data_IF_224788086235
#
_entry.id   IF_224788086235
#
_cell.length_a   1.000
_cell.length_b   1.000
_cell.length_c   1.000
_cell.angle_alpha   90.00
_cell.angle_beta   90.00
_cell.angle_gamma   90.00
#
_symmetry.space_group_name_H-M   'P 1'
#
loop_
_entity.id
_entity.type
_entity.pdbx_description
1 polymer ?
#
# COMPACT_ATOMS: atom_id res chain seq x y z
N UNK A 1 36.80 3.97 -13.43
CA UNK A 1 36.63 5.62 -13.05
C UNK A 1 36.37 5.86 -14.12
N UNK A 2 36.99 6.45 -14.78
CA UNK A 2 36.94 7.19 -16.27
C UNK A 2 36.19 6.90 -17.76
N UNK A 3 36.42 5.58 -17.63
CA UNK A 3 35.28 4.96 -18.78
C UNK A 3 34.17 4.93 -17.99
N UNK A 4 33.35 5.13 -17.09
CA UNK A 4 32.05 5.08 -16.75
C UNK A 4 31.61 6.32 -16.84
N UNK A 5 32.23 7.69 -16.61
CA UNK A 5 31.94 9.12 -16.55
C UNK A 5 31.94 9.27 -17.78
N UNK A 6 32.39 9.06 -18.93
CA UNK A 6 32.40 9.38 -20.15
C UNK A 6 31.71 8.56 -20.94
N UNK A 7 31.35 7.51 -20.19
CA UNK A 7 29.34 6.68 -21.41
C UNK A 7 28.07 7.43 -20.83
N UNK A 8 28.64 8.14 -19.35
CA UNK A 8 27.25 8.56 -19.05
C UNK A 8 27.11 10.37 -19.57
N UNK A 9 28.45 11.01 -19.71
CA UNK A 9 28.21 11.99 -20.61
C UNK A 9 27.91 12.26 -21.73
N UNK A 10 28.46 10.92 -22.66
CA UNK A 10 27.97 10.94 -24.20
C UNK A 10 26.55 10.37 -23.79
N UNK A 11 26.02 9.62 -23.27
CA UNK A 11 24.43 9.22 -23.44
C UNK A 11 23.54 10.90 -22.67
N UNK A 12 24.16 11.67 -21.90
CA UNK A 12 23.44 12.68 -21.47
C UNK A 12 23.31 13.37 -22.76
N UNK A 13 24.40 13.84 -23.00
CA UNK A 13 25.00 14.80 -24.77
C UNK A 13 24.33 14.10 -26.06
N UNK A 14 24.00 13.13 -25.87
CA UNK A 14 23.03 11.83 -27.36
C UNK A 14 21.50 12.50 -26.82
N UNK A 15 20.75 12.61 -26.00
CA UNK A 15 19.58 12.46 -25.56
C UNK A 15 19.55 14.02 -25.55
N UNK A 16 20.55 14.74 -24.92
CA UNK A 16 19.95 16.32 -24.65
C UNK A 16 20.38 17.26 -25.98
N UNK A 17 21.30 16.19 -27.07
CA UNK A 17 21.46 16.83 -28.30
C UNK A 17 20.48 16.45 -29.01
N UNK A 18 19.94 15.70 -29.23
CA UNK A 18 18.49 15.26 -30.22
C UNK A 18 17.48 15.90 -29.82
N UNK A 19 17.01 16.75 -28.35
CA UNK A 19 15.71 17.21 -28.35
C UNK A 19 16.13 18.82 -28.54
N UNK A 20 17.66 18.75 -28.88
CA UNK A 20 18.16 20.62 -29.25
C UNK A 20 17.85 20.97 -30.34
N UNK A 21 18.36 19.72 -31.19
CA UNK A 21 18.36 19.71 -32.76
C UNK A 21 17.49 20.04 -33.58
N UNK A 22 16.52 19.27 -33.01
CA UNK A 22 14.66 18.77 -33.33
C UNK A 22 14.16 20.33 -33.47
N UNK A 23 14.19 20.92 -32.68
CA UNK A 23 13.39 22.34 -32.28
C UNK A 23 11.80 21.62 -31.51
N UNK A 24 12.01 20.36 -32.15
CA UNK A 24 10.38 19.53 -31.42
C UNK A 24 11.23 18.42 -30.84
N UNK A 25 10.07 19.16 -29.52
CA UNK A 25 9.92 18.20 -28.47
C UNK A 25 8.55 17.06 -28.56
N UNK A 26 8.46 16.63 -29.35
CA UNK A 26 7.60 15.66 -29.76
C UNK A 26 6.30 15.86 -29.38
N UNK A 27 6.12 17.03 -28.88
CA UNK A 27 4.54 17.55 -28.75
C UNK A 27 3.62 18.33 -29.66
N UNK A 28 2.45 17.55 -30.29
CA UNK A 28 1.63 17.49 -31.22
C UNK A 28 1.15 19.44 -31.12
N UNK A 29 1.58 20.09 -31.89
CA UNK A 29 0.78 22.01 -31.97
C UNK A 29 0.01 22.16 -31.00
N UNK A 30 -1.61 21.19 -31.20
CA UNK A 30 -2.88 21.55 -30.60
C UNK A 30 -2.79 21.01 -28.88
N UNK A 31 -1.53 20.43 -28.73
CA UNK A 31 -1.48 19.82 -27.17
C UNK A 31 -0.54 20.33 -25.93
N UNK A 32 0.31 21.79 -27.31
CA UNK A 32 1.03 22.11 -26.78
C UNK A 32 0.45 23.24 -25.99
N UNK A 33 1.20 23.60 -24.05
CA UNK A 33 0.72 24.48 -23.20
C UNK A 33 1.03 26.29 -23.93
N UNK A 34 0.24 26.74 -23.83
CA UNK A 34 0.21 28.14 -24.42
C UNK A 34 0.17 29.37 -23.32
N UNK A 35 -0.25 28.95 -22.27
CA UNK A 35 -0.51 29.36 -20.81
C UNK A 35 0.80 29.85 -20.20
N UNK A 36 1.22 30.71 -19.23
CA UNK A 36 2.39 30.43 -18.11
C UNK A 36 2.13 29.44 -17.51
N UNK A 37 2.89 29.15 -16.47
CA UNK A 37 2.81 27.99 -15.28
C UNK A 37 3.94 28.45 -14.54
N UNK A 38 4.09 28.08 -13.36
CA UNK A 38 4.86 27.77 -12.43
C UNK A 38 5.51 29.36 -12.01
N UNK A 39 4.74 30.33 -12.34
CA UNK A 39 4.68 31.64 -11.97
C UNK A 39 5.50 31.83 -10.59
N UNK A 40 5.23 31.20 -9.27
CA UNK A 40 5.41 31.41 -7.87
C UNK A 40 7.03 31.61 -7.48
N UNK A 41 7.83 32.60 -7.37
CA UNK A 41 9.03 32.53 -7.28
C UNK A 41 9.74 31.61 -6.72
N UNK A 42 8.93 30.71 -5.86
CA UNK A 42 9.40 29.69 -5.24
C UNK A 42 10.24 28.79 -6.66
N UNK A 43 9.79 28.24 -7.43
CA UNK A 43 9.35 27.54 -8.68
C UNK A 43 10.83 28.45 -9.30
N UNK A 44 12.07 29.13 -9.38
CA UNK A 44 12.52 29.77 -9.72
C UNK A 44 13.79 30.49 -8.85
N UNK A 45 13.89 30.47 -7.49
CA UNK A 45 14.44 30.54 -6.42
C UNK A 45 15.89 29.86 -6.21
N UNK A 46 15.15 28.43 -6.09
CA UNK A 46 16.37 27.55 -5.92
C UNK A 46 16.68 26.87 -7.09
N UNK A 47 17.94 26.91 -7.88
CA UNK A 47 18.74 27.25 -8.74
C UNK A 47 19.97 25.50 -8.80
N UNK A 48 20.34 25.95 -7.52
CA UNK A 48 21.55 25.09 -7.03
C UNK A 48 20.95 23.86 -6.37
N UNK A 49 21.96 22.48 -6.47
CA UNK A 49 21.62 21.15 -5.82
C UNK A 49 21.83 22.07 -4.26
N UNK A 50 22.54 22.31 -3.47
CA UNK A 50 22.87 22.97 -2.08
C UNK A 50 21.14 23.80 -1.47
N UNK A 51 21.02 24.86 -2.73
CA UNK A 51 19.87 25.48 -2.32
C UNK A 51 18.37 25.14 -2.36
N UNK A 52 18.46 23.90 -3.26
CA UNK A 52 17.48 22.66 -3.14
C UNK A 52 17.42 22.13 -1.93
N UNK A 53 18.48 21.37 -2.25
CA UNK A 53 18.35 20.42 -0.41
C UNK A 53 18.19 21.35 0.61
N UNK A 54 18.77 22.76 0.85
CA UNK A 54 18.26 23.43 1.91
C UNK A 54 17.09 24.23 2.28
N UNK A 55 16.05 24.31 0.67
CA UNK A 55 14.75 24.56 1.01
C UNK A 55 14.14 23.31 0.82
N UNK A 56 14.20 21.53 0.57
CA UNK A 56 13.70 20.67 0.86
C UNK A 56 13.58 20.25 2.38
N UNK A 57 14.92 20.94 3.43
CA UNK A 57 14.80 20.53 4.62
C UNK A 57 14.36 21.36 5.28
N UNK A 58 14.21 22.44 4.79
CA UNK A 58 13.40 23.98 5.83
C UNK A 58 12.10 23.45 5.59
N UNK A 59 11.13 23.04 4.42
CA UNK A 59 10.02 22.51 4.40
C UNK A 59 9.68 21.35 5.31
N UNK A 60 10.40 20.22 5.27
CA UNK A 60 10.53 18.99 6.12
C UNK A 60 10.67 19.25 7.44
N UNK A 61 11.25 20.51 8.12
CA UNK A 61 11.34 20.76 9.55
C UNK A 61 10.05 21.33 9.66
N UNK A 62 8.90 21.56 9.02
CA UNK A 62 7.97 22.55 9.46
C UNK A 62 6.69 21.53 9.85
N UNK A 63 7.16 20.45 9.94
CA UNK A 63 6.24 18.75 9.79
C UNK A 63 6.98 17.69 10.48
N UNK A 64 6.32 16.80 11.04
CA UNK A 64 6.48 15.66 11.71
C UNK A 64 7.96 15.04 11.12
N UNK A 65 8.98 14.69 11.41
CA UNK A 65 10.20 14.06 10.98
C UNK A 65 10.42 12.82 11.71
N UNK A 66 11.13 11.96 11.26
CA UNK A 66 11.42 10.88 11.72
C UNK A 66 12.73 11.00 13.11
N UNK A 67 13.64 12.28 12.70
CA UNK A 67 14.90 12.37 13.76
C UNK A 67 13.92 13.48 14.82
N UNK A 68 12.65 13.51 14.69
CA UNK A 68 12.33 15.16 15.19
C UNK A 68 11.28 14.20 16.52
N UNK A 69 10.50 13.49 15.76
CA UNK A 69 8.99 12.88 16.78
C UNK A 69 8.78 11.66 16.37
N UNK A 70 7.55 10.97 17.28
CA UNK A 70 7.48 9.67 17.18
C UNK A 70 6.16 9.63 15.94
N UNK A 71 5.78 9.09 14.89
CA UNK A 71 4.81 9.00 13.39
C UNK A 71 4.08 7.78 14.26
N UNK A 72 2.80 7.86 14.85
CA UNK A 72 2.05 6.95 14.92
C UNK A 72 1.63 5.98 13.93
N UNK A 73 0.73 6.82 13.04
CA UNK A 73 0.55 6.84 11.36
C UNK A 73 1.33 7.20 10.19
N UNK A 74 1.28 6.38 9.36
CA UNK A 74 1.55 7.32 7.79
C UNK A 74 2.30 6.28 6.79
N UNK A 75 1.76 6.26 5.60
CA UNK A 75 2.13 5.55 4.22
C UNK A 75 3.19 4.33 4.83
N UNK A 76 2.28 3.08 5.45
CA UNK A 76 2.75 1.91 6.01
C UNK A 76 4.12 2.00 6.92
N UNK A 77 3.74 2.90 7.73
CA UNK A 77 5.12 3.10 8.63
C UNK A 77 6.45 3.13 7.91
N UNK A 78 6.53 3.25 6.48
CA UNK A 78 7.67 3.27 5.42
C UNK A 78 8.73 3.91 5.97
N UNK A 79 8.58 5.19 7.28
CA UNK A 79 9.35 5.58 7.36
C UNK A 79 10.12 5.46 8.02
N UNK A 80 10.07 4.20 9.36
CA UNK A 80 10.92 3.43 10.28
C UNK A 80 11.88 2.63 9.31
N UNK A 81 11.88 2.19 8.26
CA UNK A 81 13.05 1.63 7.37
C UNK A 81 14.25 2.14 7.85
N UNK A 82 15.25 1.69 8.16
CA UNK A 82 16.48 1.81 8.10
C UNK A 82 17.40 1.89 6.67
N UNK A 83 18.27 3.12 6.34
CA UNK A 83 18.77 3.30 5.34
C UNK A 83 19.91 2.19 4.77
N UNK A 84 19.87 1.33 5.65
CA UNK A 84 20.64 0.45 5.52
C UNK A 84 19.94 -1.01 5.03
N UNK A 85 18.67 -0.92 4.89
CA UNK A 85 17.57 -1.84 4.67
C UNK A 85 17.12 -1.77 3.62
N UNK A 86 17.04 0.02 2.85
CA UNK A 86 16.80 0.33 1.66
C UNK A 86 18.11 0.37 1.22
N UNK A 87 19.63 -0.17 0.90
CA UNK A 87 20.71 0.31 -0.17
C UNK A 87 20.13 -0.89 -0.77
N UNK A 88 20.03 -2.02 -0.42
CA UNK A 88 20.18 -3.21 -1.52
C UNK A 88 19.66 -2.96 -2.68
N UNK A 89 18.23 -2.21 -2.66
CA UNK A 89 17.21 -1.47 -3.81
C UNK A 89 18.05 -0.41 -4.82
N UNK A 90 19.19 0.04 -4.44
CA UNK A 90 20.12 1.02 -5.11
C UNK A 90 20.97 -0.14 -5.70
N UNK A 91 21.28 -1.13 -6.01
CA UNK A 91 22.65 -2.16 -6.28
C UNK A 91 21.60 -2.49 -7.84
N UNK A 92 22.47 -2.26 -8.55
CA UNK A 92 22.33 -2.95 -10.26
C UNK A 92 21.68 -3.95 -10.43
N UNK A 93 22.21 -5.07 -9.68
CA UNK A 93 21.55 -6.23 -10.09
C UNK A 93 20.01 -6.42 -9.45
N UNK A 94 19.67 -5.75 -8.23
CA UNK A 94 18.51 -5.42 -8.44
C UNK A 94 17.65 -4.10 -9.14
N UNK A 95 18.20 -3.56 -8.87
CA UNK A 95 17.52 -2.27 -9.76
C UNK A 95 17.17 -2.46 -11.31
N UNK A 96 18.35 -3.34 -12.42
CA UNK A 96 18.02 -3.17 -13.61
C UNK A 96 17.23 -4.16 -13.80
N UNK A 97 16.60 -5.01 -13.37
CA UNK A 97 15.81 -6.46 -13.54
C UNK A 97 14.31 -5.58 -14.11
N UNK A 98 14.01 -6.31 -15.06
CA UNK A 98 12.65 -5.66 -15.54
C UNK A 98 11.50 -6.47 -15.36
N UNK A 99 10.63 -6.00 -14.65
CA UNK A 99 9.25 -6.73 -14.06
C UNK A 99 8.61 -7.86 -14.87
N UNK A 100 8.93 -7.86 -16.21
CA UNK A 100 8.60 -9.15 -17.01
C UNK A 100 9.91 -9.78 -17.73
N UNK A 101 11.03 -9.54 -16.94
CA UNK A 101 12.10 -10.36 -17.10
C UNK A 101 11.27 -12.30 -16.87
N UNK A 102 12.35 -13.03 -18.16
CA UNK A 102 11.64 -14.55 -17.77
C UNK A 102 12.23 -14.82 -16.64
N UNK A 103 11.62 -15.84 -15.99
CA UNK A 103 12.03 -16.13 -14.44
C UNK A 103 12.93 -17.08 -14.55
N UNK A 104 13.83 -17.95 -15.43
CA UNK A 104 15.09 -18.12 -15.79
C UNK A 104 16.31 -17.38 -15.46
N UNK A 105 16.28 -16.52 -15.58
CA UNK A 105 16.61 -14.53 -16.03
C UNK A 105 17.26 -14.02 -14.40
N UNK A 106 15.72 -14.78 -13.70
CA UNK A 106 15.38 -13.74 -12.60
C UNK A 106 15.51 -14.95 -11.05
N UNK A 107 15.98 -15.71 -11.12
CA UNK A 107 16.31 -17.43 -10.39
C UNK A 107 16.55 -16.74 -8.75
N UNK A 108 17.42 -16.05 -8.59
CA UNK A 108 17.74 -15.09 -7.65
C UNK A 108 16.45 -14.54 -6.74
N UNK A 109 15.46 -13.73 -7.70
CA UNK A 109 14.16 -13.32 -7.11
C UNK A 109 13.17 -14.14 -6.59
N UNK A 110 13.20 -15.09 -7.40
CA UNK A 110 12.29 -16.18 -7.18
C UNK A 110 13.04 -16.98 -5.58
N UNK A 111 13.96 -16.85 -5.26
CA UNK A 111 14.65 -17.88 -3.89
C UNK A 111 14.35 -16.95 -2.77
N UNK A 112 14.37 -15.31 -2.61
CA UNK A 112 14.10 -14.50 -2.41
C UNK A 112 12.69 -14.49 -1.87
N UNK A 113 11.15 -14.71 -2.81
CA UNK A 113 10.22 -14.40 -2.74
C UNK A 113 10.17 -15.99 -1.82
N UNK A 114 10.26 -17.03 -2.02
CA UNK A 114 10.39 -18.51 -1.79
C UNK A 114 10.68 -17.99 -0.56
N UNK A 115 11.80 -17.53 -0.02
CA UNK A 115 12.22 -17.91 1.51
C UNK A 115 11.33 -16.55 2.43
N UNK A 116 11.05 -15.64 1.90
CA UNK A 116 10.53 -14.75 2.86
C UNK A 116 8.38 -15.06 2.80
N UNK A 117 8.58 -15.94 1.81
CA UNK A 117 6.93 -16.56 1.96
C UNK A 117 6.62 -17.59 2.74
N UNK A 118 8.21 -18.49 2.66
CA UNK A 118 7.83 -19.45 3.85
C UNK A 118 8.30 -18.95 5.49
N UNK A 119 9.09 -17.63 5.35
CA UNK A 119 9.28 -17.29 6.80
C UNK A 119 8.36 -16.12 7.14
N UNK A 120 7.58 -15.77 6.50
CA UNK A 120 5.88 -15.16 6.82
C UNK A 120 4.70 -16.21 7.21
N UNK A 121 4.85 -17.41 6.56
CA UNK A 121 3.84 -18.67 6.76
C UNK A 121 4.41 -18.89 8.40
N UNK A 122 5.86 -19.40 8.55
CA UNK A 122 5.97 -19.33 9.87
C UNK A 122 5.43 -18.73 11.09
N UNK A 123 5.58 -17.01 10.48
CA UNK A 123 5.69 -16.28 11.81
C UNK A 123 4.00 -15.93 11.81
N UNK A 124 3.39 -16.01 11.17
CA UNK A 124 1.71 -15.96 11.18
C UNK A 124 1.17 -16.75 11.17
N UNK A 125 1.21 -17.88 10.93
CA UNK A 125 0.72 -19.33 10.45
C UNK A 125 -0.20 -19.70 9.91
N UNK A 126 -0.34 -18.83 8.55
CA UNK A 126 -1.05 -18.92 7.43
C UNK A 126 -0.80 -19.75 6.63
N UNK A 127 -1.79 -20.67 5.84
CA UNK A 127 -1.16 -21.69 4.94
C UNK A 127 -0.36 -21.42 3.76
N UNK A 128 -0.52 -20.14 3.62
CA UNK A 128 0.03 -19.33 2.30
C UNK A 128 -0.21 -17.99 2.07
N UNK A 129 0.76 -17.53 1.84
CA UNK A 129 1.40 -15.68 1.89
C UNK A 129 1.54 -15.85 0.40
N UNK A 130 0.86 -14.46 -0.24
CA UNK A 130 1.37 -13.61 -1.56
C UNK A 130 2.09 -12.51 -1.12
N UNK A 131 2.83 -12.20 -2.25
CA UNK A 131 4.18 -11.35 -1.89
C UNK A 131 3.56 -9.77 -3.34
N UNK A 132 2.44 -10.47 -4.10
CA UNK A 132 1.93 -9.71 -5.36
C UNK A 132 1.36 -8.36 -4.42
N UNK A 133 1.19 -8.20 -4.03
CA UNK A 133 0.37 -6.76 -4.09
C UNK A 133 1.09 -5.76 -3.10
N UNK A 134 0.97 -4.85 -4.11
CA UNK A 134 2.00 -3.52 -4.11
C UNK A 134 1.52 -2.77 -2.86
N UNK A 135 1.04 -2.59 -2.03
CA UNK A 135 0.27 -1.47 -1.36
C UNK A 135 -0.77 -2.36 -0.33
N UNK A 136 -0.79 -2.09 1.15
CA UNK A 136 -2.00 -1.98 1.73
C UNK A 136 -3.28 -1.80 1.25
N UNK A 137 -3.71 -1.06 0.50
CA UNK A 137 -4.76 -0.84 -0.07
C UNK A 137 -5.24 -2.29 -1.41
N UNK A 138 -4.16 -2.44 -2.20
CA UNK A 138 -4.09 -3.62 -2.65
C UNK A 138 -4.19 -4.81 -1.94
N UNK A 139 -3.20 -5.44 -1.16
CA UNK A 139 -3.80 -6.14 0.14
C UNK A 139 -5.11 -6.39 0.73
N UNK A 140 -5.58 -5.56 0.42
CA UNK A 140 -6.75 -5.56 1.58
C UNK A 140 -7.87 -5.55 0.16
N UNK A 141 -8.04 -5.37 -1.06
CA UNK A 141 -8.59 -5.80 -1.91
C UNK A 141 -8.39 -7.39 -2.53
N UNK A 142 -6.87 -7.78 -2.05
CA UNK A 142 -6.48 -9.09 -2.90
C UNK A 142 -7.49 -9.81 -1.73
N UNK A 143 -7.43 -9.73 -0.21
CA UNK A 143 -7.91 -10.21 0.58
C UNK A 143 -9.64 -10.27 0.23
N UNK A 144 -10.13 -9.39 0.45
CA UNK A 144 -11.92 -9.39 -0.22
C UNK A 144 -11.89 -10.40 -1.64
N UNK A 145 -10.80 -10.36 -2.39
CA UNK A 145 -11.15 -10.74 -3.56
C UNK A 145 -10.99 -12.33 -3.36
N UNK A 146 -9.74 -13.08 -2.50
CA UNK A 146 -10.14 -14.23 -2.34
C UNK A 146 -11.28 -14.96 -1.52
N UNK A 147 -11.78 -14.03 -0.43
CA UNK A 147 -13.04 -14.10 0.66
C UNK A 147 -14.11 -14.71 -0.19
N UNK A 148 -14.07 -13.75 -1.49
CA UNK A 148 -15.14 -13.84 -2.06
C UNK A 148 -15.18 -15.04 -3.15
N UNK A 149 -14.13 -15.16 -3.73
CA UNK A 149 -14.01 -16.28 -4.46
C UNK A 149 -13.87 -17.92 -3.20
N UNK A 150 -13.64 -17.49 -2.71
CA UNK A 150 -13.91 -18.75 -1.25
C UNK A 150 -15.46 -18.88 -0.98
N UNK A 151 -16.55 -18.08 -1.04
CA UNK A 151 -18.05 -18.20 -0.67
C UNK A 151 -18.35 -19.22 -2.18
N UNK A 152 -18.10 -18.05 -3.09
CA UNK A 152 -17.86 -18.31 -4.58
C UNK A 152 -17.99 -20.11 -5.12
N UNK A 153 -17.05 -20.46 -4.64
CA UNK A 153 -16.52 -22.07 -4.81
C UNK A 153 -17.01 -23.03 -4.12
N UNK A 154 -17.70 -22.40 -2.78
CA UNK A 154 -18.68 -23.01 -1.51
C UNK A 154 -20.51 -23.02 -2.29
N UNK A 155 -20.56 -22.57 -3.36
CA UNK A 155 -21.73 -21.96 -4.16
C UNK A 155 -22.73 -21.19 -3.29
N UNK A 156 -21.87 -20.25 -2.22
CA UNK A 156 -22.39 -18.78 -1.42
C UNK A 156 -22.10 -17.67 -2.41
N UNK A 157 -22.10 -17.16 -3.52
CA UNK A 157 -22.02 -16.43 -4.00
C UNK A 157 -22.52 -14.83 -3.49
N UNK A 158 -23.90 -14.94 -3.04
CA UNK A 158 -24.69 -14.20 -2.74
C UNK A 158 -24.24 -13.79 -1.55
N UNK A 159 -23.35 -14.31 -0.37
CA UNK A 159 -22.51 -13.64 0.59
C UNK A 159 -21.74 -12.41 -0.22
N UNK A 160 -22.33 -11.47 0.71
CA UNK A 160 -21.52 -9.58 -0.08
C UNK A 160 -21.59 -8.57 0.88
N UNK A 161 -22.26 -8.82 2.02
CA UNK A 161 -21.94 -7.91 3.11
C UNK A 161 -20.78 -8.01 3.85
N UNK A 162 -20.23 -6.69 4.21
CA UNK A 162 -19.05 -7.08 5.04
C UNK A 162 -19.29 -5.90 6.48
N UNK A 163 -18.89 -6.58 7.23
CA UNK A 163 -18.80 -5.84 8.34
C UNK A 163 -17.52 -4.81 9.12
N UNK A 164 -17.85 -3.88 9.10
CA UNK A 164 -16.36 -3.04 9.33
C UNK A 164 -17.03 -1.99 10.51
N UNK A 165 -16.04 -2.35 12.04
CA UNK A 165 -15.92 -1.35 12.35
C UNK A 165 -15.74 0.30 12.43
N UNK A 166 -16.50 1.06 13.28
CA UNK A 166 -16.48 2.81 12.95
C UNK A 166 -14.87 3.49 13.05
N UNK A 167 -14.14 2.26 13.96
CA UNK A 167 -12.91 3.24 13.54
C UNK A 167 -11.65 2.24 12.63
N UNK A 168 -12.08 1.79 11.89
CA UNK A 168 -11.88 1.44 10.93
C UNK A 168 -10.89 2.33 9.65
N UNK A 169 -9.63 1.94 9.01
CA UNK A 169 -9.09 2.95 8.30
C UNK A 169 -10.02 3.22 6.91
N UNK A 170 -10.01 4.45 5.80
CA UNK A 170 -11.03 5.07 5.50
C UNK A 170 -10.72 3.99 4.47
N UNK A 171 -9.79 3.16 3.80
CA UNK A 171 -9.15 2.42 2.66
C UNK A 171 -10.40 1.00 2.86
N UNK A 172 -10.83 0.56 3.98
CA UNK A 172 -11.70 -0.26 4.49
C UNK A 172 -12.71 -0.32 3.33
N UNK A 173 -13.47 0.44 3.79
CA UNK A 173 -14.88 0.56 2.88
C UNK A 173 -14.53 0.86 1.63
N UNK A 174 -14.00 1.48 1.11
CA UNK A 174 -13.54 1.96 -0.32
C UNK A 174 -12.69 0.16 -0.89
N UNK A 175 -11.97 -0.54 -0.18
CA UNK A 175 -11.74 -1.83 -0.78
C UNK A 175 -12.57 -2.73 -1.09
N UNK A 176 -13.39 -2.37 0.09
CA UNK A 176 -15.14 -3.53 -0.12
C UNK A 176 -15.75 -3.40 -1.29
N UNK A 177 -16.27 -1.69 -1.58
CA UNK A 177 -16.98 -1.25 -2.50
C UNK A 177 -16.50 -1.34 -4.00
N UNK A 178 -14.95 -1.62 -3.95
CA UNK A 178 -14.08 -2.04 -4.86
C UNK A 178 -14.45 -3.58 -5.56
N UNK A 179 -14.82 -4.24 -4.44
CA UNK A 179 -15.20 -5.64 -4.48
C UNK A 179 -16.30 -5.59 -4.18
N UNK A 180 -17.07 -5.00 -4.62
CA UNK A 180 -18.93 -4.97 -5.04
C UNK A 180 -19.30 -5.59 -3.86
N UNK A 181 -19.06 -5.43 -2.47
CA UNK A 181 -19.32 -6.18 -1.34
C UNK A 181 -19.98 -4.84 -0.32
N UNK A 182 -21.09 -4.59 0.16
CA UNK A 182 -22.33 -4.38 1.00
C UNK A 182 -21.39 -3.50 2.31
N UNK A 183 -21.07 -2.32 2.32
CA UNK A 183 -20.42 -2.27 3.84
C UNK A 183 -21.58 -1.85 4.87
N UNK A 184 -21.25 -2.61 6.14
CA UNK A 184 -22.06 -2.29 7.49
C UNK A 184 -21.35 -2.01 8.44
N UNK A 185 -21.54 -0.61 8.87
CA UNK A 185 -20.66 -0.81 10.30
C UNK A 185 -20.79 -0.82 11.40
N UNK A 186 -20.27 -1.01 11.96
CA UNK A 186 -20.38 -1.72 13.23
C UNK A 186 -20.04 -0.59 14.55
N UNK A 187 -20.57 -0.55 15.15
CA UNK A 187 -19.96 0.63 16.27
C UNK A 187 -18.82 0.07 17.07
N UNK A 188 -18.13 1.14 17.78
CA UNK A 188 -17.55 1.14 18.73
C UNK A 188 -17.36 1.53 20.10
N UNK A 189 -17.15 1.16 21.03
CA UNK A 189 -17.81 1.92 22.61
C UNK A 189 -17.12 3.01 22.98
N UNK A 190 -17.08 3.78 24.09
CA UNK A 190 -16.40 4.71 24.16
C UNK A 190 -15.01 4.84 24.17
N UNK A 191 -14.59 3.35 25.29
CA UNK A 191 -12.98 2.81 25.25
C UNK A 191 -12.07 2.69 23.27
N UNK A 192 -12.96 3.19 22.71
CA UNK A 192 -12.57 2.82 21.60
C UNK A 192 -12.36 1.40 21.01
N UNK A 193 -12.93 0.48 21.59
CA UNK A 193 -13.46 -0.97 21.12
C UNK A 193 -14.43 -1.25 20.06
N UNK A 194 -14.25 -2.24 19.31
CA UNK A 194 -15.24 -2.95 19.00
C UNK A 194 -16.92 -3.11 19.83
N UNK A 195 -17.88 -2.60 19.65
CA UNK A 195 -19.01 -3.30 20.45
C UNK A 195 -19.43 -4.50 19.70
N UNK A 196 -19.16 -5.26 20.70
CA UNK A 196 -19.39 -6.85 20.58
C UNK A 196 -20.60 -7.27 20.14
N UNK A 197 -22.00 -6.15 21.04
CA UNK A 197 -23.04 -6.70 20.99
C UNK A 197 -23.67 -5.83 19.71
N UNK A 198 -23.46 -4.89 19.06
CA UNK A 198 -23.72 -4.43 17.93
C UNK A 198 -23.06 -5.71 16.79
N UNK A 199 -21.74 -5.96 16.87
CA UNK A 199 -21.25 -7.00 15.90
C UNK A 199 -22.04 -8.20 16.07
N UNK A 200 -22.57 -8.42 17.04
CA UNK A 200 -22.93 -9.94 17.45
C UNK A 200 -24.63 -9.71 16.83
N UNK A 201 -25.27 -8.76 16.68
CA UNK A 201 -26.37 -8.35 16.56
C UNK A 201 -26.61 -8.41 14.76
N UNK A 202 -25.65 -7.89 14.27
CA UNK A 202 -25.29 -7.33 12.57
C UNK A 202 -24.95 -8.99 12.11
N UNK A 203 -24.13 -9.61 12.61
CA UNK A 203 -24.01 -10.58 11.80
C UNK A 203 -25.05 -11.36 12.01
N UNK A 204 -26.36 -11.88 12.96
CA UNK A 204 -26.84 -12.34 13.19
C UNK A 204 -28.14 -12.04 12.09
N UNK A 205 -28.44 -11.06 12.10
CA UNK A 205 -29.42 -10.04 11.00
C UNK A 205 -29.14 -10.48 9.67
N UNK A 206 -27.54 -10.38 9.45
CA UNK A 206 -27.15 -10.83 8.12
C UNK A 206 -26.62 -11.92 7.78
N UNK A 207 -26.89 -12.92 8.88
CA UNK A 207 -26.30 -14.01 8.81
C UNK A 207 -26.41 -15.11 7.41
N UNK A 208 -27.19 -14.87 6.37
CA UNK A 208 -27.39 -15.31 5.01
C UNK A 208 -26.25 -14.97 4.42
N UNK A 209 -25.90 -13.76 4.26
CA UNK A 209 -25.26 -12.39 3.26
C UNK A 209 -24.06 -12.72 4.25
N UNK A 210 -23.50 -12.46 4.87
CA UNK A 210 -22.23 -11.97 5.75
C UNK A 210 -21.51 -12.77 4.86
N UNK A 211 -20.56 -11.92 3.99
CA UNK A 211 -19.04 -12.35 3.84
C UNK A 211 -18.11 -12.51 4.77
N UNK A 212 -17.72 -11.43 5.72
CA UNK A 212 -16.67 -11.27 6.30
C UNK A 212 -16.78 -10.15 7.35
N UNK A 213 -15.86 -10.06 8.02
CA UNK A 213 -15.13 -8.65 9.27
C UNK A 213 -14.34 -8.17 8.29
N UNK A 214 -14.20 -6.94 8.18
CA UNK A 214 -12.59 -6.07 8.17
C UNK A 214 -11.93 -5.59 9.49
N UNK A 215 -11.13 -5.82 10.22
CA UNK A 215 -11.29 -5.06 11.23
C UNK A 215 -8.93 -4.88 11.24
N UNK A 216 -9.14 -4.02 11.66
CA UNK A 216 -7.61 -3.64 11.62
C UNK A 216 -7.43 -3.80 13.31
N UNK A 217 -5.97 -4.60 13.57
CA UNK A 217 -5.87 -4.81 14.66
C UNK A 217 -4.21 -4.88 14.87
N UNK A 218 -3.85 -3.85 15.84
CA UNK A 218 -4.53 -2.60 16.64
C UNK A 218 -5.09 -2.12 16.20
N UNK A 219 -6.29 -1.17 16.15
CA UNK A 219 -7.24 -0.65 15.87
C UNK A 219 -6.52 0.96 15.72
N UNK A 220 -7.12 1.68 14.83
CA UNK A 220 -6.65 3.10 14.20
C UNK A 220 -6.82 4.06 15.49
N UNK A 221 -7.16 3.85 16.63
CA UNK A 221 -6.91 4.54 18.07
C UNK A 221 -5.69 3.89 18.75
N UNK A 222 -4.88 2.86 18.30
CA UNK A 222 -4.05 2.08 18.91
C UNK A 222 -4.76 1.01 19.72
N UNK A 223 -5.89 0.99 19.93
CA UNK A 223 -6.31 -0.04 20.80
C UNK A 223 -6.19 -1.86 20.24
N UNK A 224 -5.81 -2.21 21.14
CA UNK A 224 -5.43 -3.80 20.97
C UNK A 224 -6.94 -4.44 21.61
N UNK A 225 -7.33 -4.90 20.80
CA UNK A 225 -9.23 -5.83 21.02
C UNK A 225 -8.93 -7.25 21.93
N UNK A 226 -9.28 -6.38 23.01
CA UNK A 226 -9.17 -7.94 24.22
C UNK A 226 -9.97 -8.71 23.72
N UNK A 227 -11.32 -8.42 23.27
CA UNK A 227 -11.83 -9.66 22.57
C UNK A 227 -12.14 -9.89 21.53
N UNK A 228 -10.51 -9.65 20.55
CA UNK A 228 -10.55 -10.13 19.30
C UNK A 228 -10.65 -12.25 18.94
N UNK A 229 -10.82 -12.86 20.01
CA UNK A 229 -11.11 -14.24 19.90
C UNK A 229 -12.76 -14.28 19.70
N UNK A 230 -13.24 -13.29 20.27
CA UNK A 230 -15.05 -13.52 20.29
C UNK A 230 -15.29 -13.01 19.16
N UNK A 231 -14.95 -11.95 18.35
CA UNK A 231 -15.59 -10.89 17.31
C UNK A 231 -15.02 -12.02 16.37
N UNK A 232 -13.64 -12.64 16.10
CA UNK A 232 -13.55 -13.85 14.84
C UNK A 232 -14.66 -14.76 15.14
N UNK A 233 -14.78 -15.23 16.80
CA UNK A 233 -15.75 -16.33 16.42
C UNK A 233 -17.38 -16.07 16.11
N UNK A 234 -17.57 -14.98 16.31
CA UNK A 234 -19.10 -14.34 16.20
C UNK A 234 -19.55 -14.59 14.46
N UNK A 235 -18.12 -14.23 13.80
CA UNK A 235 -18.33 -13.93 12.63
C UNK A 235 -18.21 -14.76 11.72
N UNK A 236 -17.38 -15.95 12.06
CA UNK A 236 -17.25 -17.62 11.79
C UNK A 236 -18.72 -17.81 11.51
N UNK A 237 -19.39 -18.11 13.34
CA UNK A 237 -20.39 -19.05 13.28
C UNK A 237 -21.68 -18.83 12.16
N UNK A 238 -21.50 -17.26 11.92
CA UNK A 238 -22.38 -16.98 10.84
C UNK A 238 -21.97 -17.29 9.47
N UNK A 239 -21.11 -17.61 8.78
CA UNK A 239 -20.43 -17.84 8.37
C UNK A 239 -19.66 -17.37 7.58
N UNK A 240 -19.32 -15.79 8.03
CA UNK A 240 -18.65 -15.30 7.43
C UNK A 240 -17.14 -15.79 7.71
N UNK A 241 -15.82 -14.80 6.82
CA UNK A 241 -14.53 -14.58 7.21
C UNK A 241 -13.80 -13.36 7.37
N UNK A 242 -12.40 -13.57 7.94
CA UNK A 242 -12.12 -12.50 8.60
C UNK A 242 -10.83 -11.94 8.42
N UNK A 243 -10.57 -10.68 7.48
CA UNK A 243 -9.56 -10.21 6.82
C UNK A 243 -9.59 -9.04 8.51
N UNK A 244 -8.23 -9.59 8.67
CA UNK A 244 -7.42 -8.86 9.55
C UNK A 244 -6.53 -7.63 8.78
N UNK A 245 -6.50 -6.27 8.72
CA UNK A 245 -5.67 -5.18 8.41
C UNK A 245 -4.73 -4.44 9.31
#
# INVERSE_FOLDING_TARGET
AIGKQARESASRELVGGRLQASGDDGIPSPLRRTTTFMTHPVFNAHRSETEMMRYIRRLERKDIGLDTSMIPLGSCTMKLNSATEMLPVTWEHFSRVHPFVPVDQAQGYAEIFSDLEDALCKITGFAAVSLQPNSGAQGEFAGLMVIRAYHQSRGEAHRDVVLIPASAHGTNPASAAMARMRVLVVASTPNGSVDVRDLRAKAAEHRDRLACLMITYPSTHGVFEDDIRTICKIVHEHGGQVYMD
#
